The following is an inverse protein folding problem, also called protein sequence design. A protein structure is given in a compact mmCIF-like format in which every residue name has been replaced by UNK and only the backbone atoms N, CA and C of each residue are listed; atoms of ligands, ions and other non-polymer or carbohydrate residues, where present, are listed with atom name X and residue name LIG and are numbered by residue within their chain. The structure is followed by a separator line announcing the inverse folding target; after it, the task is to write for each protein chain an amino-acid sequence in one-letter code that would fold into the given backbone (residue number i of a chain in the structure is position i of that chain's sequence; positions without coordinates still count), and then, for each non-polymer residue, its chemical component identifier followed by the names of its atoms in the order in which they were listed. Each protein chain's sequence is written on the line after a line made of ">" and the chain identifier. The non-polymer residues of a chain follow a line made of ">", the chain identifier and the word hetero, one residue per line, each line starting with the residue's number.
data_IF_395678829112
#
_entry.id   IF_395678829112
#
_cell.length_a   1.000
_cell.length_b   1.000
_cell.length_c   1.000
_cell.angle_alpha   90.00
_cell.angle_beta   90.00
_cell.angle_gamma   90.00
#
_symmetry.space_group_name_H-M   'P 1'
#
loop_
_entity.id
_entity.type
_entity.pdbx_description
1 polymer ?
#
# COMPACT_ATOMS: atom_id res chain seq x y z
N UNK A 1 -0.99 -1.54 -16.26
CA UNK A 1 -1.37 -1.36 -15.31
C UNK A 1 0.48 -0.97 -14.81
N UNK A 2 0.90 0.24 -14.32
CA UNK A 2 1.99 0.55 -13.61
C UNK A 2 2.34 0.39 -12.28
N UNK A 3 2.60 -0.52 -11.66
CA UNK A 3 2.61 -0.46 -9.94
C UNK A 3 3.82 0.43 -9.10
N UNK A 4 5.12 0.63 -10.17
CA UNK A 4 5.61 2.32 -9.61
C UNK A 4 5.65 2.81 -11.15
N UNK A 5 6.17 3.92 -10.63
CA UNK A 5 6.19 5.15 -11.88
C UNK A 5 7.06 4.70 -12.97
N UNK A 6 8.63 3.90 -12.56
CA UNK A 6 9.64 3.82 -13.83
C UNK A 6 9.48 2.08 -13.83
N UNK A 7 8.58 1.37 -14.10
CA UNK A 7 7.93 0.43 -13.86
C UNK A 7 7.26 0.17 -15.52
N UNK A 8 8.17 -0.47 -16.80
CA UNK A 8 7.91 -0.54 -17.89
C UNK A 8 6.82 -2.05 -17.88
N UNK A 9 7.31 -2.96 -17.86
CA UNK A 9 6.20 -4.06 -17.54
C UNK A 9 4.94 -3.76 -16.53
N UNK A 10 3.29 -4.59 -16.73
CA UNK A 10 2.83 -4.72 -15.68
C UNK A 10 3.19 -6.13 -14.88
N UNK A 11 2.67 -5.88 -14.04
CA UNK A 11 3.08 -7.49 -13.21
C UNK A 11 2.43 -8.39 -13.60
N UNK A 12 3.01 -9.88 -13.29
CA UNK A 12 2.42 -11.10 -14.11
C UNK A 12 2.03 -11.62 -13.42
N UNK A 13 1.45 -11.57 -11.65
CA UNK A 13 0.42 -12.58 -11.61
C UNK A 13 -0.55 -11.32 -11.28
N UNK A 14 -1.71 -12.38 -11.44
CA UNK A 14 -3.10 -11.82 -11.60
C UNK A 14 -3.66 -11.19 -9.86
N UNK A 15 -3.21 -11.73 -9.11
CA UNK A 15 -3.31 -11.68 -7.74
C UNK A 15 -2.69 -10.16 -7.14
N UNK A 16 -1.54 -9.68 -7.83
CA UNK A 16 -1.12 -8.76 -7.48
C UNK A 16 -1.55 -7.58 -6.84
N UNK A 17 -3.05 -7.47 -6.89
CA UNK A 17 -3.41 -6.16 -6.54
C UNK A 17 -4.02 -6.56 -4.77
N UNK A 18 -4.08 -7.92 -4.38
CA UNK A 18 -5.02 -7.97 -3.16
C UNK A 18 -3.74 -7.71 -2.64
N UNK A 19 -2.67 -8.96 -2.96
CA UNK A 19 -1.25 -8.95 -2.52
C UNK A 19 -1.15 -6.97 -1.86
N UNK A 20 -0.84 -6.21 -2.70
CA UNK A 20 -0.80 -5.13 -2.13
C UNK A 20 -1.43 -4.71 -0.98
N UNK A 21 -2.75 -4.82 -1.59
CA UNK A 21 -4.25 -4.70 -0.74
C UNK A 21 -3.93 -4.83 0.67
N UNK A 22 -3.25 -6.09 1.04
CA UNK A 22 -2.62 -6.98 2.11
C UNK A 22 -1.58 -6.16 2.81
N UNK A 23 -0.31 -5.71 2.04
CA UNK A 23 0.28 -4.95 2.57
C UNK A 23 0.40 -4.26 2.95
N UNK A 24 -0.46 -3.33 2.71
CA UNK A 24 -0.79 -1.81 3.30
C UNK A 24 -1.80 -2.07 3.94
N UNK A 25 -2.67 -2.94 3.78
CA UNK A 25 -3.46 -2.88 5.30
C UNK A 25 -2.41 -3.52 6.51
N UNK A 26 -1.57 -4.58 6.19
CA UNK A 26 -0.21 -5.00 7.40
C UNK A 26 0.83 -3.73 7.64
N UNK A 27 1.04 -2.53 6.67
CA UNK A 27 1.88 -1.95 7.07
C UNK A 27 0.65 -0.49 8.24
N UNK A 28 -0.16 -0.59 7.48
CA UNK A 28 -1.43 0.26 8.72
C UNK A 28 -1.17 -0.10 10.33
N UNK A 29 -1.48 -1.64 10.24
CA UNK A 29 -1.32 -2.25 11.44
C UNK A 29 -0.14 -1.60 12.00
N UNK A 30 1.07 -1.91 11.95
CA UNK A 30 2.61 -1.34 11.98
C UNK A 30 2.52 -0.11 11.94
N UNK A 31 2.31 1.04 11.51
CA UNK A 31 2.03 1.99 11.87
C UNK A 31 0.52 2.70 11.39
N UNK A 32 0.16 3.27 12.83
CA UNK A 32 -1.16 3.72 12.63
C UNK A 32 -1.09 5.00 12.07
N UNK A 33 -2.08 5.94 11.15
CA UNK A 33 -2.05 7.65 10.76
C UNK A 33 -1.29 7.97 9.50
N UNK A 34 -1.16 6.51 8.58
CA UNK A 34 -0.31 7.11 7.59
C UNK A 34 -0.93 7.54 6.17
N UNK A 35 -0.38 8.38 5.75
CA UNK A 35 -0.66 9.03 4.35
C UNK A 35 -0.04 8.40 3.33
N UNK A 36 -0.64 8.65 2.06
CA UNK A 36 -0.39 8.09 0.91
C UNK A 36 1.38 8.76 0.52
N UNK A 37 2.07 9.62 0.79
CA UNK A 37 3.37 9.81 0.60
C UNK A 37 4.03 8.85 1.00
N UNK A 38 3.64 8.25 2.21
CA UNK A 38 4.73 7.62 3.13
C UNK A 38 4.41 6.34 2.72
N UNK A 39 3.37 5.83 2.03
CA UNK A 39 3.38 4.41 1.35
C UNK A 39 3.93 4.33 -0.01
N UNK A 40 3.69 5.60 -0.82
CA UNK A 40 4.59 5.91 -2.19
C UNK A 40 6.01 5.31 -1.88
N UNK A 41 6.46 6.06 -0.77
CA UNK A 41 8.25 6.06 -0.20
C UNK A 41 8.33 4.41 -0.04
N UNK A 42 7.29 4.11 0.77
CA UNK A 42 7.39 2.18 1.39
C UNK A 42 7.36 1.42 0.28
N UNK A 43 6.67 1.37 -0.21
CA UNK A 43 6.13 0.94 -1.98
C UNK A 43 7.07 0.99 -3.61
N UNK A 44 8.01 2.45 -2.71
CA UNK A 44 8.77 2.87 -3.97
C UNK A 44 9.87 1.51 -3.90
N UNK A 45 11.01 2.45 -4.74
CA UNK A 45 12.21 1.57 -4.98
C UNK A 45 13.21 2.69 -6.08
N UNK A 46 14.64 1.56 -5.98
CA UNK A 46 15.64 2.46 -6.89
C UNK A 46 15.35 2.32 -8.22
N UNK A 47 15.51 3.34 -8.65
CA UNK A 47 15.04 3.24 -9.62
C UNK A 47 16.42 3.56 -10.88
N UNK A 48 17.02 2.29 -12.00
CA UNK A 48 18.22 2.39 -12.43
C UNK A 48 17.60 3.20 -13.90
N UNK A 49 18.61 4.30 -13.91
CA UNK A 49 19.11 5.22 -15.00
C UNK A 49 19.84 4.99 -16.17
N UNK A 50 19.93 3.70 -16.63
CA UNK A 50 20.93 3.51 -17.24
C UNK A 50 22.47 3.48 -16.33
N UNK A 51 23.26 4.51 -17.07
CA UNK A 51 24.54 4.60 -17.03
C UNK A 51 24.88 5.33 -15.81
N UNK A 52 23.84 6.57 -15.73
CA UNK A 52 23.44 7.60 -14.45
C UNK A 52 23.41 6.88 -12.90
N UNK A 53 23.44 7.59 -12.39
CA UNK A 53 23.39 7.23 -11.18
C UNK A 53 21.98 6.94 -10.60
N UNK A 54 22.01 5.89 -9.98
CA UNK A 54 20.22 5.48 -9.32
C UNK A 54 20.11 6.06 -7.94
N UNK A 55 18.41 6.15 -8.26
CA UNK A 55 18.05 7.08 -7.21
C UNK A 55 16.93 6.53 -6.80
N UNK A 56 16.46 6.67 -5.45
CA UNK A 56 15.27 6.45 -4.79
C UNK A 56 13.44 7.57 -5.59
N UNK A 57 12.89 6.22 -6.68
CA UNK A 57 11.87 6.81 -7.43
C UNK A 57 10.38 6.17 -6.20
N UNK A 58 9.49 7.22 -6.78
CA UNK A 58 8.25 6.72 -5.47
C UNK A 58 7.30 5.32 -6.47
N UNK A 59 6.71 4.72 -5.35
CA UNK A 59 5.56 4.31 -5.92
C UNK A 59 4.37 4.82 -6.90
N UNK A 60 3.45 3.85 -7.57
CA UNK A 60 2.42 5.06 -8.36
C UNK A 60 1.07 5.29 -7.40
N UNK A 61 1.35 6.26 -6.91
CA UNK A 61 -0.04 7.02 -6.27
C UNK A 61 -1.33 6.26 -6.14
N UNK A 62 -1.61 6.37 -7.77
CA UNK A 62 -3.24 6.15 -7.72
C UNK A 62 -3.34 4.79 -7.34
N UNK A 63 -2.41 3.66 -7.62
CA UNK A 63 -2.82 2.26 -6.98
C UNK A 63 -2.98 2.24 -5.79
N UNK A 64 -2.09 2.89 -5.10
CA UNK A 64 -2.26 2.77 -3.17
C UNK A 64 -3.31 3.56 -3.14
N UNK A 65 -3.70 4.87 -3.65
CA UNK A 65 -5.12 5.38 -3.51
C UNK A 65 -6.30 4.72 -3.80
N UNK A 66 -6.76 3.68 -4.44
CA UNK A 66 -7.70 3.10 -4.82
C UNK A 66 -7.78 1.82 -4.00
N UNK A 67 -6.24 1.60 -3.87
CA UNK A 67 -6.58 0.15 -2.43
C UNK A 67 -6.77 0.77 -1.37
N UNK A 68 -6.44 1.84 -1.01
CA UNK A 68 -7.26 2.72 0.44
C UNK A 68 -8.58 3.07 0.07
N UNK A 69 -8.90 3.52 -0.62
CA UNK A 69 -10.38 3.72 -0.80
C UNK A 69 -11.59 2.49 -1.02
N UNK A 70 -11.00 1.27 -1.61
CA UNK A 70 -11.34 -0.30 -1.24
C UNK A 70 -11.43 -0.34 0.04
N UNK A 71 -10.43 -0.28 0.73
CA UNK A 71 -10.42 -0.93 1.90
C UNK A 71 -11.01 -0.13 2.93
N UNK A 72 -11.62 1.52 2.59
CA UNK A 72 -12.63 2.32 3.59
C UNK A 72 -13.74 1.66 3.55
N UNK A 73 -14.49 1.49 1.65
CA UNK A 73 -15.32 0.52 1.45
C UNK A 73 -15.42 -0.23 2.22
N UNK A 74 -14.88 -1.43 2.23
CA UNK A 74 -15.14 -2.30 3.26
C UNK A 74 -14.87 -2.19 4.50
N UNK A 75 -14.76 -0.87 5.55
CA UNK A 75 -15.19 -0.64 6.36
C UNK A 75 -13.76 -1.31 7.44
N UNK A 76 -12.60 -1.64 6.81
CA UNK A 76 -11.69 -1.95 7.54
C UNK A 76 -10.81 -0.54 7.88
N UNK A 77 -10.34 0.61 6.71
CA UNK A 77 -9.91 1.15 7.17
C UNK A 77 -10.57 2.99 7.31
N UNK A 78 -10.36 3.60 8.23
CA UNK A 78 -10.95 5.13 8.35
C UNK A 78 -9.81 6.14 8.58
N UNK A 79 -10.49 6.89 8.00
CA UNK A 79 -9.44 8.73 8.07
C UNK A 79 -9.10 9.00 9.58
N UNK A 80 -8.07 9.10 9.68
CA UNK A 80 -7.52 9.79 11.06
C UNK A 80 -7.95 10.74 11.46
N UNK A 81 -8.17 11.32 12.54
CA UNK A 81 -8.96 12.66 13.09
C UNK A 81 -7.76 13.80 12.53
N UNK A 82 -6.51 13.66 11.99
CA UNK A 82 -5.47 14.68 12.18
C UNK A 82 -4.83 14.30 10.87
N UNK A 83 -5.79 13.51 10.01
CA UNK A 83 -4.87 12.89 8.86
C UNK A 83 -4.55 11.67 8.61
N UNK A 84 -4.20 11.52 7.55
CA UNK A 84 -3.68 10.03 6.95
C UNK A 84 -5.07 9.14 7.29
N UNK A 85 -4.41 7.36 7.55
CA UNK A 85 -5.43 6.57 7.30
C UNK A 85 -4.81 5.61 8.59
N UNK A 86 -5.69 5.07 9.17
CA UNK A 86 -5.53 4.41 10.66
C UNK A 86 -6.94 3.08 10.34
N UNK A 87 -6.21 1.78 10.72
CA UNK A 87 -7.60 0.57 10.79
C UNK A 87 -8.61 0.32 11.58
N UNK A 88 -9.20 0.43 11.29
CA UNK A 88 -10.98 0.04 12.19
C UNK A 88 -10.20 -0.88 13.39
N UNK A 89 -11.40 -0.84 14.72
CA UNK A 89 -11.29 -2.08 15.60
C UNK A 89 -11.70 -3.00 14.88
N UNK A 90 -12.48 -3.21 13.82
CA UNK A 90 -13.26 -4.30 13.04
C UNK A 90 -11.60 -4.90 11.93
N UNK A 91 -11.04 -3.83 11.48
CA UNK A 91 -9.97 -3.78 10.77
C UNK A 91 -8.73 -4.79 11.18
N UNK A 92 -8.17 -4.51 12.77
CA UNK A 92 -7.22 -5.16 13.79
C UNK A 92 -7.75 -6.56 13.99
N UNK A 93 -9.36 -6.89 14.23
CA UNK A 93 -9.78 -8.07 14.83
C UNK A 93 -9.64 -9.06 13.01
N UNK A 94 -9.67 -8.88 12.09
CA UNK A 94 -10.02 -9.56 11.09
C UNK A 94 -8.67 -9.55 10.45
N UNK A 95 -7.81 -8.97 10.29
CA UNK A 95 -6.58 -9.07 10.38
C UNK A 95 -5.61 -10.33 11.34
N UNK A 96 -6.20 -10.08 12.54
CA UNK A 96 -5.73 -11.12 14.13
C UNK A 96 -6.20 -12.44 13.56
N UNK A 97 -7.83 -12.51 13.41
CA UNK A 97 -8.03 -13.58 12.92
C UNK A 97 -7.19 -14.64 11.54
N UNK A 98 -6.79 -13.99 10.53
CA UNK A 98 -6.56 -14.59 9.07
C UNK A 98 -4.74 -14.88 9.93
N UNK A 99 -3.95 -14.34 10.47
CA UNK A 99 -3.18 -14.15 11.04
C UNK A 99 -2.63 -15.47 11.84
N UNK A 100 -4.22 -15.73 12.72
CA UNK A 100 -4.14 -17.01 13.75
C UNK A 100 -4.65 -18.27 12.51
N UNK A 101 -4.93 -18.09 11.76
CA UNK A 101 -5.48 -19.28 10.68
C UNK A 101 -4.19 -19.29 9.60
N UNK A 102 -3.26 -18.62 9.61
CA UNK A 102 -1.22 -19.30 8.99
C UNK A 102 -0.79 -19.63 10.21
#
# INVERSE_FOLDING_TARGET
>A
MRTRVFSEYSPYDPDWYFIRCAAIARHLYLRPDVGVKSLRDAFGGRHRNGVRRQYHDHANGNIIRHCLHNLEALGLVEVGKHGGRRLTNAGYKDLDLVARQI
#
